data_IF_275733333829
#
_entry.id   IF_275733333829
#
_cell.length_a   1.000
_cell.length_b   1.000
_cell.length_c   1.000
_cell.angle_alpha   90.00
_cell.angle_beta   90.00
_cell.angle_gamma   90.00
#
_symmetry.space_group_name_H-M   'P 1'
#
loop_
_entity.id
_entity.type
_entity.pdbx_description
1 polymer ?
#
# COMPACT_ATOMS: atom_id res chain seq x y z
N UNK A 1 -15.91 0.05 4.86
CA UNK A 1 -15.33 -0.22 3.80
C UNK A 1 -14.00 0.50 3.20
N UNK A 2 -13.86 2.08 3.65
CA UNK A 2 -13.00 3.09 3.52
C UNK A 2 -12.39 2.90 5.16
N UNK A 3 -12.96 2.37 6.01
CA UNK A 3 -12.22 2.48 7.35
C UNK A 3 -10.93 1.10 7.15
N UNK A 4 -11.07 0.28 6.48
CA UNK A 4 -10.23 -1.22 6.01
C UNK A 4 -9.37 -0.61 5.02
N UNK A 5 -9.40 0.21 4.02
CA UNK A 5 -8.22 1.32 3.38
C UNK A 5 -7.61 2.07 4.03
N UNK A 6 -8.23 2.75 5.03
CA UNK A 6 -7.20 4.14 5.39
C UNK A 6 -6.46 3.26 7.01
N UNK A 7 -6.77 1.72 7.08
CA UNK A 7 -5.95 1.10 7.79
C UNK A 7 -4.64 0.50 7.45
N UNK A 8 -5.06 0.19 5.95
CA UNK A 8 -3.99 -0.52 5.56
C UNK A 8 -2.92 1.09 4.95
N UNK A 9 -3.60 2.15 4.68
CA UNK A 9 -2.47 3.07 4.44
C UNK A 9 -1.58 3.71 5.69
N UNK A 10 -2.46 3.66 6.12
CA UNK A 10 -1.91 4.56 7.82
C UNK A 10 -0.71 3.03 8.30
N UNK A 11 -0.88 2.00 8.16
CA UNK A 11 -0.32 1.14 8.47
C UNK A 11 0.95 1.07 7.79
N UNK A 12 0.60 1.45 6.75
CA UNK A 12 1.86 1.51 5.73
C UNK A 12 3.09 2.64 5.91
N UNK A 13 2.08 3.67 6.23
CA UNK A 13 3.19 4.58 6.53
C UNK A 13 3.79 4.76 7.72
N UNK A 14 3.16 4.03 9.12
CA UNK A 14 3.54 4.10 10.15
C UNK A 14 4.53 2.88 10.30
N UNK A 15 4.16 1.92 9.38
CA UNK A 15 5.42 0.82 9.79
C UNK A 15 4.74 -0.39 10.59
N UNK A 16 3.45 -0.63 10.87
CA UNK A 16 2.51 -1.30 11.72
C UNK A 16 1.00 -1.61 10.97
N UNK A 17 1.33 -3.07 10.36
CA UNK A 17 0.24 -3.74 9.99
C UNK A 17 -1.04 -4.48 11.07
N UNK A 18 -0.53 -4.59 12.30
CA UNK A 18 -1.31 -5.19 13.32
C UNK A 18 -2.50 -4.90 13.52
N UNK A 19 -3.49 -3.60 12.78
CA UNK A 19 -4.62 -3.57 12.68
C UNK A 19 -5.02 -3.70 11.19
N UNK A 20 -4.72 -4.20 10.52
CA UNK A 20 -5.19 -3.85 8.97
C UNK A 20 -5.81 -5.92 8.73
N UNK A 21 -6.96 -5.43 8.41
CA UNK A 21 -7.67 -7.01 8.32
C UNK A 21 -7.55 -7.59 6.82
N UNK A 22 -5.95 -8.11 6.29
CA UNK A 22 -5.52 -8.66 5.34
C UNK A 22 -6.34 -10.06 5.22
N UNK A 23 -7.40 -10.45 4.06
CA UNK A 23 -7.76 -11.40 3.52
C UNK A 23 -6.86 -12.76 3.58
N UNK A 24 -6.56 -13.71 3.67
CA UNK A 24 -5.63 -14.59 3.66
C UNK A 24 -5.37 -14.87 2.25
N UNK A 25 -5.66 -14.28 1.04
CA UNK A 25 -5.33 -14.57 0.18
C UNK A 25 -5.20 -13.52 -0.74
N UNK A 26 -4.95 -12.59 0.18
CA UNK A 26 -4.58 -10.88 -0.32
C UNK A 26 -3.32 -10.82 -1.76
N UNK A 27 -4.45 -10.19 -2.42
CA UNK A 27 -3.29 -10.11 -3.76
C UNK A 27 -2.79 -8.58 -4.36
N UNK A 28 -1.60 -8.63 -4.31
CA UNK A 28 -0.57 -7.26 -4.37
C UNK A 28 -0.45 -7.25 -6.26
N UNK A 29 -0.30 -6.38 -6.41
CA UNK A 29 0.43 -6.21 -8.15
C UNK A 29 0.84 -4.52 -8.12
N UNK A 30 2.27 -4.40 -8.77
CA UNK A 30 2.57 -3.45 -9.01
C UNK A 30 3.72 -2.49 -9.71
N UNK A 31 3.88 -1.40 -9.72
CA UNK A 31 4.97 -1.45 -10.77
C UNK A 31 6.14 -1.78 -10.31
N UNK A 32 6.94 -2.10 -8.79
CA UNK A 32 7.98 -2.55 -8.03
C UNK A 32 7.62 -3.99 -8.29
N UNK A 33 6.56 -4.44 -8.53
CA UNK A 33 6.07 -5.86 -8.23
C UNK A 33 5.35 -6.63 -8.82
N UNK A 34 5.56 -8.11 -9.56
CA UNK A 34 4.82 -8.62 -10.20
C UNK A 34 3.10 -9.11 -9.42
N UNK A 35 2.61 -9.92 -9.85
CA UNK A 35 1.63 -10.37 -9.00
C UNK A 35 1.86 -11.39 -8.12
N UNK A 36 1.63 -10.97 -6.73
CA UNK A 36 1.78 -12.10 -5.50
C UNK A 36 0.98 -12.14 -4.62
N UNK A 37 0.59 -13.06 -3.52
CA UNK A 37 -0.64 -13.40 -3.16
C UNK A 37 -0.70 -13.83 -1.41
N UNK A 38 -1.26 -13.66 -0.85
CA UNK A 38 -1.18 -14.41 0.64
C UNK A 38 -0.08 -13.80 1.76
N UNK A 39 0.91 -14.92 1.89
CA UNK A 39 1.71 -14.20 2.85
C UNK A 39 2.80 -13.36 2.46
N UNK A 40 2.90 -13.90 0.80
CA UNK A 40 4.00 -13.24 0.41
C UNK A 40 3.62 -11.85 -0.23
N UNK A 41 2.61 -11.40 0.05
CA UNK A 41 1.58 -9.61 -0.20
C UNK A 41 2.34 -8.88 0.87
N UNK A 42 2.19 -9.69 2.60
CA UNK A 42 2.46 -9.14 3.37
C UNK A 42 4.06 -8.97 3.73
N UNK A 43 4.48 -10.33 3.27
CA UNK A 43 6.11 -9.74 3.72
C UNK A 43 6.88 -8.83 2.70
N UNK A 44 6.16 -8.77 1.42
CA UNK A 44 6.93 -7.31 0.35
C UNK A 44 6.88 -6.50 0.96
N UNK A 45 5.06 -6.16 1.34
CA UNK A 45 4.51 -4.60 1.82
C UNK A 45 5.24 -4.57 3.23
N UNK A 46 5.87 -5.39 4.09
CA UNK A 46 6.48 -4.61 5.64
C UNK A 46 8.00 -4.84 5.68
N UNK A 47 8.52 -5.54 4.03
CA UNK A 47 9.93 -5.14 3.83
C UNK A 47 10.17 -3.54 3.45
N UNK A 48 9.02 -3.23 2.69
CA UNK A 48 9.30 -1.71 2.68
C UNK A 48 9.45 -0.71 3.94
N UNK A 49 9.35 -1.03 5.47
CA UNK A 49 8.83 0.03 6.14
C UNK A 49 9.96 0.67 6.76
N UNK A 50 11.59 0.25 6.52
CA UNK A 50 12.56 0.82 7.21
C UNK A 50 12.35 2.41 5.59
N UNK A 51 11.29 2.43 4.76
CA UNK A 51 11.62 3.77 4.01
C UNK A 51 10.16 4.29 4.31
N UNK A 52 9.39 3.87 5.08
CA UNK A 52 7.81 4.53 4.98
C UNK A 52 8.61 6.09 5.98
N UNK A 53 8.12 6.84 5.51
CA UNK A 53 7.88 8.18 6.69
C UNK A 53 6.34 8.94 6.69
N UNK A 54 5.35 7.80 6.65
CA UNK A 54 4.12 8.40 6.88
C UNK A 54 3.53 8.29 5.64
N UNK A 55 2.27 8.24 5.65
CA UNK A 55 1.20 8.77 3.96
C UNK A 55 0.10 9.92 4.87
N UNK A 56 -0.59 10.44 3.70
CA UNK A 56 -1.16 11.44 3.50
C UNK A 56 -2.51 11.16 2.39
N UNK A 57 -3.86 10.54 3.40
CA UNK A 57 -4.65 10.38 2.32
C UNK A 57 -5.51 11.55 1.86
N UNK A 58 -5.72 11.73 0.46
CA UNK A 58 -5.91 13.02 -0.38
C UNK A 58 -7.49 12.50 -0.41
N UNK A 59 -8.18 11.50 -1.11
CA UNK A 59 -9.51 11.19 -1.58
C UNK A 59 -9.52 9.74 -1.53
N UNK A 60 -10.76 9.20 -1.53
CA UNK A 60 -11.61 8.25 -1.68
C UNK A 60 -12.82 7.90 -2.91
N UNK A 61 -12.52 7.07 -3.72
CA UNK A 61 -13.94 6.80 -4.92
C UNK A 61 -14.17 5.36 -4.35
N UNK A 62 -15.28 5.51 -4.11
CA UNK A 62 -15.64 4.26 -3.91
C UNK A 62 -16.97 3.57 -5.04
N UNK A 63 -16.83 2.59 -5.49
CA UNK A 63 -17.35 1.96 -6.28
C UNK A 63 -18.21 0.13 -5.83
N UNK A 64 -18.90 0.02 -5.81
CA UNK A 64 -19.24 -1.41 -5.26
C UNK A 64 -18.19 -1.97 -4.49
N UNK A 65 -17.49 -2.92 -4.33
CA UNK A 65 -16.20 -3.55 -3.74
C UNK A 65 -14.74 -2.99 -3.66
N UNK A 66 -14.90 -1.91 -4.20
CA UNK A 66 -13.70 -1.20 -4.63
C UNK A 66 -13.56 0.52 -4.30
N UNK A 67 -12.51 0.56 -3.68
CA UNK A 67 -11.87 1.37 -3.17
C UNK A 67 -10.93 2.02 -4.14
N UNK A 68 -10.78 3.55 -4.54
CA UNK A 68 -9.81 4.00 -5.37
C UNK A 68 -9.40 5.07 -4.33
N UNK A 69 -7.68 5.14 -3.96
CA UNK A 69 -7.90 6.29 -2.83
C UNK A 69 -6.64 7.05 -3.74
N UNK A 70 -6.71 8.35 -3.52
CA UNK A 70 -5.44 8.66 -3.75
C UNK A 70 -4.54 9.27 -2.20
N UNK A 71 -3.25 9.09 -2.59
CA UNK A 71 -2.13 9.57 -1.47
C UNK A 71 -0.83 9.88 -1.33
N UNK A 72 -0.68 10.69 -0.70
CA UNK A 72 0.76 10.77 -0.73
C UNK A 72 1.56 9.86 0.55
N UNK A 73 2.44 9.29 -0.34
CA UNK A 73 3.97 8.31 1.06
C UNK A 73 4.88 8.81 0.43
N UNK A 74 5.32 9.47 2.01
CA UNK A 74 6.42 9.93 1.96
C UNK A 74 7.70 8.90 2.91
N UNK A 75 8.75 9.11 1.66
CA UNK A 75 10.20 8.68 1.92
C UNK A 75 10.79 9.17 2.27
N UNK A 76 12.56 8.41 2.36
CA UNK A 76 13.74 9.59 2.78
C UNK A 76 14.32 10.30 1.35
N UNK A 77 13.33 9.64 0.19
CA UNK A 77 14.52 10.65 -0.92
C UNK A 77 13.26 11.48 -1.74
N UNK A 78 12.38 11.72 -0.63
CA UNK A 78 11.04 12.69 -1.05
C UNK A 78 9.74 12.02 -0.89
N UNK A 79 8.58 12.45 -1.76
CA UNK A 79 7.18 11.64 -1.58
C UNK A 79 7.03 12.01 -2.87
N UNK A 80 5.70 10.80 -3.12
CA UNK A 80 5.36 10.60 -4.21
C UNK A 80 3.87 9.97 -4.29
N UNK A 81 3.36 10.48 -5.38
CA UNK A 81 1.45 10.31 -5.39
C UNK A 81 1.10 9.32 -5.72
N UNK A 82 0.15 8.50 -4.43
CA UNK A 82 -0.23 7.18 -5.03
C UNK A 82 -1.83 7.03 -5.71
N UNK A 83 -1.89 6.04 -6.89
CA UNK A 83 -3.37 6.10 -6.76
C UNK A 83 -3.56 4.79 -6.58
N UNK A 84 -4.20 3.99 -5.57
CA UNK A 84 -4.47 2.72 -5.13
C UNK A 84 -5.47 2.18 -5.49
N UNK A 85 -5.79 1.14 -5.87
CA UNK A 85 -6.97 0.51 -6.55
C UNK A 85 -7.38 -0.81 -5.65
N UNK A 86 -8.47 -0.45 -3.81
CA UNK A 86 -8.13 -1.64 -3.32
C UNK A 86 -9.59 -2.41 -3.88
N UNK A 87 -9.79 -3.76 -2.88
CA UNK A 87 -10.76 -4.26 -3.57
C UNK A 87 -10.98 -4.74 -1.68
N UNK A 88 -12.20 -4.63 -1.29
CA UNK A 88 -12.77 -4.79 0.15
C UNK A 88 -13.81 -6.28 -0.05
N UNK A 89 -13.88 -7.31 0.70
CA UNK A 89 -14.89 -7.95 0.68
C UNK A 89 -15.11 -8.68 1.95
N UNK A 90 -16.49 -8.70 2.70
CA UNK A 90 -16.70 -8.81 4.15
C UNK A 90 -15.89 -8.52 5.17
N UNK A 91 -15.18 -6.99 5.03
CA UNK A 91 -14.32 -6.22 5.90
C UNK A 91 -13.37 -6.73 6.20
N UNK A 92 -12.51 -7.41 4.35
CA UNK A 92 -11.01 -7.62 4.83
C UNK A 92 -10.38 -7.44 3.38
N UNK A 93 -9.22 -7.14 3.32
CA UNK A 93 -8.50 -6.29 2.32
C UNK A 93 -8.69 -7.80 1.26
N UNK A 94 -8.88 -7.78 0.48
CA UNK A 94 -8.75 -8.37 -0.68
C UNK A 94 -8.09 -8.14 -2.48
N UNK A 95 -7.62 -7.12 -2.49
CA UNK A 95 -6.76 -6.97 -3.41
C UNK A 95 -6.19 -5.43 -3.04
N UNK A 96 -4.66 -4.88 -3.90
CA UNK A 96 -4.51 -3.97 -3.54
C UNK A 96 -3.69 -3.75 -5.01
N UNK A 97 -3.76 -2.78 -5.69
CA UNK A 97 -3.33 -2.36 -6.67
C UNK A 97 -2.90 -0.75 -6.86
N UNK A 98 -2.04 -0.61 -6.69
CA UNK A 98 -1.31 0.61 -6.59
C UNK A 98 -0.58 1.06 -7.88
N UNK A 99 -1.13 2.82 -8.39
CA UNK A 99 -0.07 3.08 -9.80
C UNK A 99 0.26 4.42 -9.78
N UNK A 100 1.53 4.51 -9.49
CA UNK A 100 2.24 5.25 -9.41
C UNK A 100 3.69 5.42 -10.25
N UNK A 101 4.65 6.46 -10.29
CA UNK A 101 6.11 6.54 -10.99
C UNK A 101 6.74 5.65 -10.07
N UNK A 102 7.22 4.56 -9.83
CA UNK A 102 8.14 4.05 -9.25
C UNK A 102 9.73 5.05 -8.86
N UNK A 103 9.99 5.51 -9.60
CA UNK A 103 11.16 6.35 -9.18
C UNK A 103 11.93 6.46 -7.84
N UNK A 104 10.51 7.39 -7.21
CA UNK A 104 11.04 7.94 -6.06
C UNK A 104 11.02 6.34 -4.81
N UNK A 105 10.32 5.52 -5.13
CA UNK A 105 10.54 4.10 -4.36
C UNK A 105 11.65 3.34 -4.52
N UNK A 106 11.81 3.06 -6.31
CA UNK A 106 13.42 2.91 -6.65
C UNK A 106 14.68 3.26 -5.90
N UNK A 107 14.35 4.30 -5.51
CA UNK A 107 15.86 5.60 -5.26
C UNK A 107 15.62 4.79 -3.47
N UNK A 108 14.47 5.06 -2.87
CA UNK A 108 14.78 4.50 -1.53
C UNK A 108 15.25 2.96 -1.18
N UNK A 109 14.71 2.23 -1.78
CA UNK A 109 15.01 1.19 -1.83
C UNK A 109 15.98 0.42 -2.50
N UNK A 110 16.46 1.31 -3.26
CA UNK A 110 18.28 1.28 -3.56
C UNK A 110 19.42 2.10 -2.22
N UNK A 111 18.76 2.71 -1.60
CA UNK A 111 19.49 3.40 -0.01
C UNK A 111 19.21 2.53 0.50
N UNK A 112 18.67 1.88 0.87
CA UNK A 112 18.34 0.41 1.84
C UNK A 112 19.65 -0.64 1.74
N UNK A 113 19.74 -0.52 0.84
CA UNK A 113 20.92 -1.88 0.33
C UNK A 113 22.19 -1.07 0.10
N UNK A 114 22.74 0.03 0.31
CA UNK A 114 24.09 0.62 0.22
C UNK A 114 24.63 0.55 1.51
#
# INVERSE_FOLDING_TARGET
MVSVVESYINGLGSGDFSKVPFADDVRYESPLSPSIQGQETTDFLSGLFPIMRGAEIIQHVVEGEYVATVFILHTPNGSTHIFDKFRVVDGELKEINPYYDPSVLNEAVASMSA
#
